data_IF_454328896775
#
_entry.id   IF_454328896775
#
_cell.length_a   1.000
_cell.length_b   1.000
_cell.length_c   1.000
_cell.angle_alpha   90.00
_cell.angle_beta   90.00
_cell.angle_gamma   90.00
#
_symmetry.space_group_name_H-M   'P 1'
#
loop_
_entity.id
_entity.type
_entity.pdbx_description
1 polymer ?
#
# COMPACT_ATOMS: atom_id res chain seq x y z
N UNK A 1 -8.21 -2.54 9.10
CA UNK A 1 -6.81 -2.37 9.51
C UNK A 1 -5.89 -2.16 8.88
N UNK A 2 -4.72 -1.45 8.48
CA UNK A 2 -3.62 -1.36 7.96
C UNK A 2 -2.45 -2.03 8.68
N UNK A 3 -1.12 -2.49 8.85
CA UNK A 3 -0.11 -2.78 9.63
C UNK A 3 0.56 -1.46 10.21
N UNK A 4 0.82 -1.56 11.22
CA UNK A 4 1.33 -0.22 12.17
C UNK A 4 0.85 0.92 11.66
N UNK A 5 0.02 0.98 12.14
CA UNK A 5 -1.72 1.73 11.84
C UNK A 5 -0.77 2.84 10.39
N UNK A 6 -0.67 2.55 9.63
CA UNK A 6 -0.54 2.85 8.42
C UNK A 6 -2.05 3.47 8.05
N UNK A 7 -2.11 5.31 7.98
CA UNK A 7 -3.38 5.68 7.75
C UNK A 7 -3.00 6.84 6.60
N UNK A 8 -4.02 7.57 6.00
CA UNK A 8 -3.87 9.09 5.32
C UNK A 8 -3.25 9.85 5.79
N UNK A 9 -2.06 10.41 5.28
CA UNK A 9 -1.37 11.16 5.63
C UNK A 9 0.35 10.61 5.81
N UNK A 10 0.02 9.31 6.68
CA UNK A 10 1.20 8.80 6.56
C UNK A 10 2.53 9.13 5.63
N UNK A 11 3.61 9.07 5.71
CA UNK A 11 4.88 9.11 5.34
C UNK A 11 5.08 7.63 4.48
N UNK A 12 5.64 8.25 3.41
CA UNK A 12 6.06 7.01 2.18
C UNK A 12 7.41 6.10 2.72
N UNK A 13 8.15 7.15 3.65
CA UNK A 13 9.05 5.99 4.29
C UNK A 13 8.65 5.21 5.26
N UNK A 14 7.58 5.45 6.29
CA UNK A 14 6.67 4.47 7.25
C UNK A 14 6.10 3.34 6.26
N UNK A 15 5.00 3.96 5.32
CA UNK A 15 4.72 2.57 4.66
C UNK A 15 5.76 1.71 4.50
N UNK A 16 6.99 2.03 3.74
CA UNK A 16 7.72 1.14 2.96
C UNK A 16 8.18 0.50 4.21
N UNK A 17 8.65 0.95 5.59
CA UNK A 17 9.29 0.63 6.94
C UNK A 17 8.34 -0.54 7.35
N UNK A 18 6.40 -0.67 7.49
CA UNK A 18 5.90 -1.01 7.74
C UNK A 18 5.83 -2.43 6.45
N UNK A 19 5.44 -2.15 5.62
CA UNK A 19 5.06 -3.11 4.61
C UNK A 19 6.00 -4.00 3.46
N UNK A 20 7.26 -2.89 3.72
CA UNK A 20 8.73 -3.24 2.58
C UNK A 20 8.64 -2.30 1.51
N UNK A 21 9.16 -3.23 0.46
CA UNK A 21 9.04 -2.68 -0.81
C UNK A 21 7.61 -2.86 -1.55
N UNK A 22 7.29 -1.92 -2.06
CA UNK A 22 5.71 -2.87 -2.87
C UNK A 22 6.24 -3.67 -3.92
N UNK A 23 4.98 -4.69 -4.35
CA UNK A 23 4.99 -5.76 -5.39
C UNK A 23 5.22 -4.82 -6.54
N UNK A 24 4.22 -3.95 -7.18
CA UNK A 24 4.05 -3.37 -8.29
C UNK A 24 4.16 -1.68 -7.69
N UNK A 25 4.97 -1.01 -8.66
CA UNK A 25 4.43 0.51 -9.01
C UNK A 25 3.78 0.85 -9.70
N UNK A 26 2.51 1.57 -9.99
CA UNK A 26 2.00 1.97 -11.15
C UNK A 26 1.83 3.52 -10.98
N UNK A 27 2.58 4.11 -11.36
CA UNK A 27 2.37 5.89 -11.35
C UNK A 27 2.37 6.05 -10.20
N UNK A 28 1.20 6.57 -9.13
CA UNK A 28 1.35 7.01 -8.05
C UNK A 28 0.48 5.60 -6.47
N UNK A 29 0.44 4.86 -7.37
CA UNK A 29 0.14 3.36 -6.33
C UNK A 29 1.12 2.68 -6.30
N UNK A 30 1.30 2.09 -4.84
CA UNK A 30 2.33 1.20 -4.50
C UNK A 30 1.14 0.33 -4.51
N UNK A 31 1.31 -0.95 -4.46
CA UNK A 31 0.78 -2.05 -4.40
C UNK A 31 1.36 -3.11 -3.86
N UNK A 32 1.01 -4.34 -2.89
CA UNK A 32 1.21 -4.96 -1.69
C UNK A 32 0.17 -6.47 -2.44
N UNK A 33 0.75 -7.43 -2.78
CA UNK A 33 0.22 -8.49 -3.13
C UNK A 33 0.47 -9.36 -1.51
N UNK A 34 -0.96 -9.86 -0.98
CA UNK A 34 -0.99 -10.87 0.35
C UNK A 34 -0.32 -11.98 -0.35
N UNK A 35 0.65 -12.51 0.25
CA UNK A 35 1.06 -14.30 -0.11
C UNK A 35 0.04 -15.43 0.55
N UNK A 36 -0.23 -16.54 -0.16
CA UNK A 36 -1.33 -17.67 0.42
C UNK A 36 -2.91 -16.60 -0.02
N UNK A 37 -3.26 -15.64 0.26
CA UNK A 37 -4.90 -15.65 -0.62
C UNK A 37 -5.05 -14.95 -2.30
N UNK A 38 -6.22 -15.67 -2.84
CA UNK A 38 -6.89 -15.94 -3.86
C UNK A 38 -6.89 -14.51 -4.60
N UNK A 39 -5.75 -13.92 -4.79
CA UNK A 39 -5.58 -12.48 -5.44
C UNK A 39 -5.68 -10.95 -5.03
N UNK A 40 -5.70 -11.53 -3.11
CA UNK A 40 -5.84 -9.79 -2.39
C UNK A 40 -5.00 -9.03 -2.58
N UNK A 41 -4.75 -7.97 -2.34
CA UNK A 41 -3.97 -7.15 -2.03
C UNK A 41 -4.14 -5.80 -1.91
N UNK A 42 -2.80 -4.73 -1.07
CA UNK A 42 -3.17 -3.46 -0.74
C UNK A 42 -2.65 -2.61 -1.45
N UNK A 43 -3.67 -1.21 -2.40
CA UNK A 43 -3.01 0.02 -2.95
C UNK A 43 -2.87 0.60 -2.34
N UNK A 44 -1.77 1.50 -1.83
CA UNK A 44 -1.91 3.01 -1.47
C UNK A 44 -1.61 3.90 -2.64
N UNK A 45 -2.24 4.72 -2.67
CA UNK A 45 -2.11 6.10 -3.52
C UNK A 45 -1.17 6.89 -3.04
N UNK A 46 0.07 7.60 -3.35
CA UNK A 46 0.87 8.44 -2.92
C UNK A 46 1.36 9.68 -3.84
N UNK A 47 0.34 10.16 -2.83
CA UNK A 47 0.80 11.96 -3.31
C UNK A 47 1.56 13.10 -2.46
N UNK A 48 2.20 13.53 -3.37
CA UNK A 48 3.73 13.96 -2.73
C UNK A 48 4.50 13.52 -1.37
N UNK A 49 4.32 12.11 -1.75
CA UNK A 49 5.36 11.47 -0.46
C UNK A 49 4.69 10.86 0.61
N UNK A 50 3.18 11.32 0.18
CA UNK A 50 2.04 10.97 1.86
C UNK A 50 1.25 9.79 1.37
N UNK A 51 0.76 9.10 1.93
CA UNK A 51 -0.38 8.43 1.60
C UNK A 51 -1.66 8.96 1.52
N UNK A 52 -1.75 8.88 -0.21
CA UNK A 52 -3.19 9.80 -0.24
C UNK A 52 -4.64 8.87 0.30
N UNK A 53 -4.59 7.74 -0.48
CA UNK A 53 -5.70 6.74 -0.29
C UNK A 53 -5.27 5.42 0.14
N UNK A 54 -5.92 4.50 0.95
CA UNK A 54 -5.72 3.14 0.38
C UNK A 54 -7.12 2.46 0.28
N UNK A 55 -6.61 0.93 -0.63
CA UNK A 55 -8.20 0.12 -0.67
C UNK A 55 -7.52 -1.29 -0.75
N UNK A 56 -8.38 -2.10 -0.30
CA UNK A 56 -8.00 -3.21 0.28
C UNK A 56 -9.13 -4.48 -1.12
N UNK A 57 -8.06 -4.96 -2.16
CA UNK A 57 -8.92 -5.56 -3.01
C UNK A 57 -8.28 -6.36 -4.02
N UNK A 58 -9.17 -6.70 -4.25
CA UNK A 58 -8.85 -8.01 -5.46
C UNK A 58 -7.76 -7.74 -6.38
N UNK A 59 -6.71 -8.00 -6.28
CA UNK A 59 -5.84 -7.17 -7.79
C UNK A 59 -5.47 -8.13 -8.65
N UNK A 60 -6.78 -7.36 -9.69
CA UNK A 60 -7.23 -8.13 -11.34
C UNK A 60 -6.33 -7.91 -12.33
#
# INVERSE_FOLDING_TARGET
>A
YTQDNITVGSDLSALIAAYGQPDVIHGDDYIYRVDGDNGGGLTFEIEHGRVAEFCVGTIR
#
